data_IF_034209225905
#
_entry.id   IF_034209225905
#
_cell.length_a   1.000
_cell.length_b   1.000
_cell.length_c   1.000
_cell.angle_alpha   90.00
_cell.angle_beta   90.00
_cell.angle_gamma   90.00
#
_symmetry.space_group_name_H-M   'P 1'
#
loop_
_entity.id
_entity.type
_entity.pdbx_description
1 polymer ?
#
# COMPACT_ATOMS: atom_id res chain seq x y z
N UNK A 1 12.97 6.05 -8.66
CA UNK A 1 11.46 6.61 -7.97
C UNK A 1 10.44 5.64 -8.82
N UNK A 2 9.59 4.79 -7.59
CA UNK A 2 8.94 3.83 -7.65
C UNK A 2 7.43 4.32 -8.17
N UNK A 3 6.98 4.20 -9.30
CA UNK A 3 5.57 4.56 -9.52
C UNK A 3 4.62 4.16 -9.49
N UNK A 4 3.70 4.68 -8.06
CA UNK A 4 2.45 4.07 -7.36
C UNK A 4 1.29 3.34 -8.50
N UNK A 5 1.06 2.32 -7.88
CA UNK A 5 -0.24 1.47 -8.58
C UNK A 5 -1.47 2.36 -9.12
N UNK A 6 -1.93 2.13 -10.21
CA UNK A 6 -3.02 3.15 -10.46
C UNK A 6 -4.22 1.97 -10.27
N UNK A 7 -5.45 2.67 -10.00
CA UNK A 7 -6.77 2.30 -9.27
C UNK A 7 -7.88 3.33 -10.32
N UNK A 8 -8.44 3.34 -10.92
CA UNK A 8 -9.55 3.97 -11.82
C UNK A 8 -10.39 3.61 -11.04
N UNK A 9 -11.12 2.51 -10.63
CA UNK A 9 -12.08 2.04 -9.89
C UNK A 9 -12.88 2.62 -8.67
N UNK A 10 -12.08 3.20 -7.99
CA UNK A 10 -11.47 4.14 -6.39
C UNK A 10 -13.05 5.55 -7.47
N UNK A 11 -12.38 5.56 -8.15
CA UNK A 11 -13.15 6.96 -9.13
C UNK A 11 -14.17 7.04 -8.98
N UNK A 12 -15.06 6.00 -8.79
CA UNK A 12 -16.33 5.55 -9.45
C UNK A 12 -17.75 4.68 -7.84
N UNK A 13 -18.88 5.20 -7.47
CA UNK A 13 -19.27 6.38 -8.03
C UNK A 13 -18.39 7.94 -7.61
N UNK A 14 -18.70 9.03 -8.24
CA UNK A 14 -17.94 10.38 -7.61
C UNK A 14 -18.48 10.38 -5.94
N UNK A 15 -18.39 10.26 -4.98
CA UNK A 15 -18.51 10.88 -4.04
C UNK A 15 -19.67 12.36 -3.46
N UNK A 16 -20.69 11.83 -3.62
CA UNK A 16 -21.79 12.85 -3.43
C UNK A 16 -22.00 13.55 -2.29
N UNK A 17 -22.40 15.08 -2.16
CA UNK A 17 -22.51 15.44 -1.01
C UNK A 17 -24.03 14.99 -0.19
N UNK A 18 -24.74 14.13 -0.71
CA UNK A 18 -26.03 12.82 -0.40
C UNK A 18 -25.74 12.27 0.74
N UNK A 19 -26.07 12.21 2.36
CA UNK A 19 -25.85 11.33 3.29
C UNK A 19 -24.31 12.06 4.02
N UNK A 20 -23.78 12.98 3.67
CA UNK A 20 -22.58 13.46 4.17
C UNK A 20 -22.82 14.66 5.23
N UNK A 21 -22.60 14.61 6.28
CA UNK A 21 -23.33 15.65 7.66
C UNK A 21 -22.20 17.08 7.31
N UNK A 22 -22.74 17.94 7.21
CA UNK A 22 -22.51 19.43 7.54
C UNK A 22 -21.52 19.40 8.61
N UNK A 23 -20.37 20.12 8.98
CA UNK A 23 -19.62 20.45 10.27
C UNK A 23 -19.93 22.11 10.15
N UNK A 24 -18.93 22.59 11.52
CA UNK A 24 -19.20 24.19 11.60
C UNK A 24 -18.53 24.69 10.36
N UNK A 25 -17.53 24.05 10.02
CA UNK A 25 -16.17 24.88 8.82
C UNK A 25 -16.01 24.26 7.57
N UNK A 26 -16.59 22.53 7.65
CA UNK A 26 -16.67 22.23 5.86
C UNK A 26 -18.50 21.74 5.78
N UNK A 27 -19.20 22.24 4.63
CA UNK A 27 -20.31 21.77 4.14
C UNK A 27 -20.33 20.01 3.28
N UNK A 28 -20.97 19.64 3.42
CA UNK A 28 -21.07 18.30 2.49
C UNK A 28 -20.51 18.41 1.04
N UNK A 29 -20.76 19.20 0.22
CA UNK A 29 -20.35 19.79 -0.38
C UNK A 29 -18.72 19.96 -1.13
N UNK A 30 -17.93 20.49 0.50
CA UNK A 30 -16.75 21.18 0.52
C UNK A 30 -16.01 19.36 0.78
N UNK A 31 -16.75 18.64 1.82
CA UNK A 31 -16.29 17.07 2.51
C UNK A 31 -16.55 16.03 0.97
N UNK A 32 -17.54 16.55 -0.02
CA UNK A 32 -17.50 15.42 -1.49
C UNK A 32 -16.29 15.24 -2.04
N UNK A 33 -15.61 16.69 -2.36
CA UNK A 33 -15.09 17.53 -3.25
C UNK A 33 -13.57 17.19 -2.35
N UNK A 34 -12.72 17.25 -0.96
CA UNK A 34 -12.09 16.79 -0.42
C UNK A 34 -11.67 15.36 -0.62
N UNK A 35 -12.66 14.35 -0.22
CA UNK A 35 -13.05 12.87 -0.62
C UNK A 35 -12.39 12.34 -2.07
N UNK A 36 -13.30 13.16 -2.78
CA UNK A 36 -12.76 13.02 -4.38
C UNK A 36 -11.51 13.21 -4.44
N UNK A 37 -10.74 14.45 -4.00
CA UNK A 37 -9.36 14.98 -3.99
C UNK A 37 -8.45 13.49 -3.73
N UNK A 38 -8.84 13.03 -2.60
CA UNK A 38 -7.94 12.18 -1.57
C UNK A 38 -8.22 10.51 -2.91
N UNK A 39 -9.69 10.29 -3.35
CA UNK A 39 -9.53 9.09 -3.67
C UNK A 39 -8.73 9.14 -4.89
N UNK A 40 -8.67 10.62 -5.44
CA UNK A 40 -7.73 11.04 -7.12
C UNK A 40 -6.86 10.57 -7.09
N UNK A 41 -6.03 10.84 -5.87
CA UNK A 41 -4.58 10.70 -5.28
C UNK A 41 -4.05 9.75 -5.35
N UNK A 42 -5.30 8.68 -4.76
CA UNK A 42 -4.92 7.68 -4.24
C UNK A 42 -4.84 6.61 -5.76
N UNK A 43 -6.01 6.29 -6.27
CA UNK A 43 -6.14 6.44 -7.46
C UNK A 43 -5.12 6.24 -8.89
N UNK A 44 -4.65 7.14 -8.47
CA UNK A 44 -3.79 7.67 -9.59
C UNK A 44 -1.85 6.73 -9.24
N UNK A 45 -1.78 6.38 -8.34
CA UNK A 45 -0.67 6.05 -7.45
C UNK A 45 -0.10 6.63 -6.65
N UNK A 46 -0.38 7.50 -6.02
CA UNK A 46 -0.39 8.69 -5.12
C UNK A 46 1.14 9.24 -5.83
N UNK A 47 0.80 10.03 -6.87
CA UNK A 47 1.72 10.88 -7.79
C UNK A 47 2.49 11.86 -6.78
N UNK A 48 4.28 12.67 -6.72
CA UNK A 48 4.44 13.47 -5.86
C UNK A 48 4.05 14.61 -5.88
N UNK A 49 4.02 14.64 -7.64
CA UNK A 49 3.74 16.14 -8.43
C UNK A 49 2.43 17.04 -8.09
N UNK A 50 1.26 15.67 -7.75
CA UNK A 50 -0.12 15.62 -6.94
C UNK A 50 -0.21 16.29 -5.75
N UNK A 51 0.73 15.67 -4.48
CA UNK A 51 1.27 16.05 -3.30
C UNK A 51 1.53 17.27 -2.86
N UNK A 52 0.24 17.74 -2.62
CA UNK A 52 -0.14 19.35 -2.25
C UNK A 52 -0.29 19.83 -0.54
N UNK A 53 0.00 21.07 -0.14
CA UNK A 53 -0.32 21.26 1.52
C UNK A 53 -1.69 21.29 1.77
N UNK A 54 -2.65 21.29 0.43
CA UNK A 54 -3.98 20.88 1.28
C UNK A 54 -4.25 19.72 1.52
N UNK A 55 -3.65 18.47 0.19
CA UNK A 55 -3.83 17.35 0.40
C UNK A 55 -3.34 16.92 1.72
N UNK A 56 -2.48 17.04 2.04
CA UNK A 56 -1.41 16.57 3.16
C UNK A 56 -2.13 17.63 4.55
N UNK A 57 -2.27 18.68 4.56
CA UNK A 57 -3.16 18.84 6.14
C UNK A 57 -4.65 17.50 5.98
N UNK A 58 -5.43 17.54 4.89
CA UNK A 58 -6.57 16.55 4.88
C UNK A 58 -6.86 15.37 5.25
N UNK A 59 -5.19 14.66 5.01
CA UNK A 59 -4.47 13.54 5.25
C UNK A 59 -4.12 13.44 6.73
N UNK A 60 -3.09 14.24 7.22
CA UNK A 60 -2.92 14.34 8.41
C UNK A 60 -3.95 13.88 9.58
N UNK A 61 -4.94 14.77 9.36
CA UNK A 61 -6.06 15.47 10.05
C UNK A 61 -7.14 14.20 10.48
N UNK A 62 -7.56 13.36 9.31
CA UNK A 62 -8.16 12.58 8.86
C UNK A 62 -8.14 10.88 9.68
N UNK A 63 -6.72 10.68 9.23
CA UNK A 63 -6.27 9.38 9.83
C UNK A 63 -5.40 8.76 10.42
N UNK A 64 -5.00 10.29 11.80
CA UNK A 64 -4.48 9.78 12.98
C UNK A 64 -2.63 10.33 12.82
N UNK A 65 -2.52 10.78 10.98
CA UNK A 65 -1.10 11.00 10.70
C UNK A 65 -0.54 12.46 11.47
N UNK A 66 -0.66 12.50 12.99
CA UNK A 66 -0.39 14.14 13.69
C UNK A 66 1.10 13.92 13.85
N UNK A 67 1.75 13.16 13.58
CA UNK A 67 2.91 13.27 14.13
C UNK A 67 4.09 13.80 13.20
N UNK A 68 3.44 13.75 11.99
CA UNK A 68 4.59 14.03 10.75
C UNK A 68 4.38 15.92 10.90
N UNK A 69 5.38 16.90 11.13
CA UNK A 69 4.91 18.49 11.08
C UNK A 69 5.51 18.87 9.70
N UNK A 70 5.87 18.22 9.08
CA UNK A 70 5.97 19.13 7.33
C UNK A 70 5.52 18.16 6.30
N UNK A 71 5.18 18.90 5.12
CA UNK A 71 4.81 17.99 4.05
C UNK A 71 5.62 17.06 3.82
N UNK A 72 7.09 17.28 3.45
CA UNK A 72 8.25 16.61 2.84
C UNK A 72 8.63 15.48 3.40
N UNK A 73 8.46 15.52 5.31
CA UNK A 73 8.55 14.47 5.98
C UNK A 73 7.35 13.47 5.95
N UNK A 74 6.06 13.93 5.93
CA UNK A 74 4.97 12.90 5.73
C UNK A 74 5.34 12.17 4.11
N UNK A 75 5.66 12.98 3.61
CA UNK A 75 5.80 12.13 2.16
C UNK A 75 6.76 10.97 2.02
N UNK A 76 7.90 11.55 2.55
CA UNK A 76 9.08 10.18 3.07
C UNK A 76 8.66 8.84 3.91
N UNK A 77 7.64 9.25 4.70
CA UNK A 77 7.34 8.29 5.98
C UNK A 77 5.79 7.54 5.66
N UNK A 78 5.68 8.10 4.71
CA UNK A 78 4.23 7.24 4.15
C UNK A 78 4.16 6.81 2.70
N UNK A 79 4.57 7.51 1.54
CA UNK A 79 4.69 7.55 0.82
C UNK A 79 5.80 7.56 -0.27
N UNK A 80 7.03 7.39 -0.19
CA UNK A 80 7.55 7.02 -1.08
C UNK A 80 8.39 6.08 -1.54
N UNK A 81 7.66 5.12 -0.65
CA UNK A 81 8.10 3.62 -1.05
C UNK A 81 6.73 2.75 -1.78
N UNK A 82 7.20 1.49 -2.10
CA UNK A 82 6.17 0.64 -2.07
C UNK A 82 5.60 -0.09 -1.24
N UNK A 83 6.26 -0.12 0.09
CA UNK A 83 6.03 -0.78 1.58
C UNK A 83 5.39 0.56 2.17
N UNK A 84 5.99 1.15 2.22
CA UNK A 84 5.10 2.90 2.85
C UNK A 84 4.22 3.40 2.40
N UNK A 85 3.94 2.67 1.08
CA UNK A 85 2.29 3.22 0.79
C UNK A 85 1.67 1.77 1.54
N UNK A 86 2.03 1.11 1.32
CA UNK A 86 1.31 -0.21 1.77
C UNK A 86 0.72 -0.01 3.09
N UNK A 87 1.79 0.45 3.71
CA UNK A 87 1.12 0.59 5.71
C UNK A 87 0.45 2.06 5.83
N UNK A 88 0.68 2.73 4.76
CA UNK A 88 -0.40 3.70 4.60
C UNK A 88 -1.91 3.73 4.53
N UNK A 89 -1.73 2.77 3.09
CA UNK A 89 -3.12 2.60 2.80
C UNK A 89 -3.83 1.59 3.83
N UNK A 90 -2.71 0.48 4.45
CA UNK A 90 -3.47 -0.30 5.04
C UNK A 90 -3.80 0.42 6.73
N UNK A 91 -3.20 1.29 6.70
CA UNK A 91 -3.29 2.16 8.46
C UNK A 91 -4.86 2.71 7.73
N UNK A 92 -5.26 3.04 6.90
CA UNK A 92 -6.18 4.00 6.36
C UNK A 92 -7.87 3.25 6.19
N UNK A 93 -7.14 1.76 5.81
CA UNK A 93 -8.37 0.50 6.13
C UNK A 93 -8.72 0.10 7.26
N UNK A 94 -7.84 0.01 8.59
CA UNK A 94 -8.52 0.13 9.75
C UNK A 94 -8.28 0.95 10.85
N UNK A 95 -8.42 2.22 10.09
CA UNK A 95 -8.43 3.78 10.92
C UNK A 95 -10.35 3.10 11.41
N UNK A 96 -10.34 3.60 12.80
CA UNK A 96 -11.75 3.30 13.17
C UNK A 96 -12.17 4.78 13.47
N UNK A 97 -13.01 5.09 12.19
CA UNK A 97 -13.45 6.29 11.92
C UNK A 97 -14.21 6.92 13.67
N UNK A 98 -13.93 7.41 14.46
CA UNK A 98 -14.64 7.45 15.97
C UNK A 98 -15.26 8.76 15.97
N UNK A 99 -14.89 9.72 15.38
CA UNK A 99 -15.41 11.26 15.37
C UNK A 99 -17.12 11.26 14.79
N UNK A 100 -17.58 12.11 15.36
CA UNK A 100 -19.18 12.63 15.64
C UNK A 100 -19.05 13.10 13.57
N UNK A 101 -19.84 12.60 12.50
CA UNK A 101 -19.91 13.67 11.55
C UNK A 101 -20.38 14.60 11.11
N UNK A 102 -20.82 15.27 12.51
CA UNK A 102 -21.30 16.97 12.74
C UNK A 102 -19.90 17.39 13.28
N UNK A 103 -18.61 16.87 13.03
CA UNK A 103 -17.88 17.84 13.88
C UNK A 103 -16.36 17.20 13.17
N UNK A 104 -16.67 15.96 12.42
CA UNK A 104 -15.31 15.34 11.73
C UNK A 104 -15.63 15.21 10.54
N UNK A 105 -14.42 14.59 9.96
CA UNK A 105 -15.04 14.24 8.89
C UNK A 105 -15.20 12.50 8.39
N UNK A 106 -15.46 12.37 9.35
CA UNK A 106 -15.58 10.54 9.62
C UNK A 106 -16.70 9.48 8.81
N UNK A 107 -17.77 10.58 8.21
CA UNK A 107 -18.40 10.17 7.10
C UNK A 107 -17.74 9.56 5.97
N UNK A 108 -16.84 10.81 5.54
CA UNK A 108 -16.12 10.66 4.07
C UNK A 108 -14.82 9.43 4.38
N UNK A 109 -14.14 9.47 6.23
CA UNK A 109 -13.33 8.99 6.28
C UNK A 109 -13.66 7.37 6.20
N UNK A 110 -14.95 7.10 6.16
CA UNK A 110 -15.42 5.17 5.94
C UNK A 110 -15.64 5.21 4.60
N UNK A 111 -16.31 6.36 4.14
CA UNK A 111 -16.70 5.91 2.47
C UNK A 111 -15.06 5.42 1.72
N UNK A 112 -14.29 6.23 2.32
CA UNK A 112 -13.01 6.10 1.93
C UNK A 112 -12.15 4.95 2.09
N UNK A 113 -12.05 4.40 3.42
CA UNK A 113 -11.61 3.21 3.57
C UNK A 113 -12.28 1.71 2.94
N UNK A 114 -14.03 2.18 3.05
CA UNK A 114 -14.80 0.81 2.12
C UNK A 114 -14.55 0.88 0.94
N UNK A 115 -13.76 1.89 0.15
CA UNK A 115 -13.64 1.67 -1.17
C UNK A 115 -12.18 1.29 -1.59
N UNK A 116 -11.21 1.34 -0.45
CA UNK A 116 -9.76 0.48 -0.59
C UNK A 116 -10.06 -0.57 -0.28
N UNK A 117 -11.10 -0.84 0.33
CA UNK A 117 -11.31 -2.46 0.66
C UNK A 117 -11.89 -3.42 -0.19
N UNK A 118 -12.93 -2.47 -0.76
CA UNK A 118 -14.06 -3.47 -1.75
C UNK A 118 -12.93 -2.99 -3.56
N UNK A 119 -11.56 -2.49 -3.17
CA UNK A 119 -10.90 -2.12 -4.32
C UNK A 119 -9.86 -3.18 -4.19
N UNK A 120 -9.87 -4.02 -2.73
CA UNK A 120 -8.34 -5.02 -2.99
C UNK A 120 -7.08 -4.31 -3.30
N UNK A 121 -6.41 -2.85 -2.67
CA UNK A 121 -5.97 -1.84 -3.63
C UNK A 121 -4.66 -2.63 -2.28
N UNK A 122 -4.75 -2.51 -0.78
CA UNK A 122 -3.97 -2.97 -0.12
C UNK A 122 -3.19 -4.49 -0.65
N UNK A 123 -4.01 -4.78 -1.47
CA UNK A 123 -3.56 -6.66 -1.46
C UNK A 123 -2.91 -6.42 -2.96
N UNK A 124 -2.84 -5.29 -3.46
CA UNK A 124 -2.49 -5.53 -4.72
C UNK A 124 -0.64 -5.07 -4.26
N UNK A 125 -0.94 -4.09 -3.91
CA UNK A 125 0.32 -2.92 -2.79
C UNK A 125 1.45 -4.28 -2.54
N UNK A 126 0.67 -5.02 -1.35
CA UNK A 126 1.45 -6.27 -0.90
C UNK A 126 2.25 -7.16 -1.96
N UNK A 127 1.45 -7.10 -3.07
CA UNK A 127 1.71 -8.53 -4.51
C UNK A 127 2.80 -7.59 -4.62
N UNK A 128 2.70 -6.59 -4.96
CA UNK A 128 4.07 -5.71 -5.38
C UNK A 128 5.24 -5.52 -4.83
N UNK A 129 5.01 -5.33 -3.43
CA UNK A 129 6.53 -5.23 -2.36
C UNK A 129 6.99 -6.91 -2.23
N UNK A 130 6.12 -7.81 -2.58
CA UNK A 130 6.79 -9.20 -2.73
C UNK A 130 7.59 -9.03 -3.58
N UNK A 131 7.38 -8.76 -4.92
CA UNK A 131 8.04 -9.00 -5.95
C UNK A 131 9.19 -7.91 -6.36
N UNK A 132 8.69 -6.80 -5.61
CA UNK A 132 10.50 -6.26 -5.62
C UNK A 132 11.51 -7.05 -4.03
N UNK A 133 10.79 -7.43 -3.33
CA UNK A 133 11.67 -8.01 -2.48
C UNK A 133 12.28 -9.38 -3.16
N UNK A 134 11.53 -10.32 -3.87
CA UNK A 134 11.71 -11.87 -4.57
C UNK A 134 13.04 -11.25 -5.40
N UNK A 135 13.35 -10.16 -6.21
CA UNK A 135 13.84 -9.19 -7.59
C UNK A 135 15.27 -9.13 -6.26
N UNK A 136 15.28 -7.79 -5.33
CA UNK A 136 16.36 -7.92 -4.42
C UNK A 136 16.82 -8.92 -3.94
N UNK A 137 16.13 -10.29 -3.62
CA UNK A 137 17.00 -11.36 -2.61
C UNK A 137 17.52 -12.05 -4.27
N UNK A 138 16.86 -12.33 -5.45
CA UNK A 138 17.64 -12.61 -6.43
C UNK A 138 18.84 -12.18 -6.75
N UNK A 139 19.22 -10.58 -7.28
CA UNK A 139 19.63 -9.84 -7.32
C UNK A 139 21.38 -10.05 -6.26
N UNK A 140 21.17 -10.34 -5.00
CA UNK A 140 22.25 -10.67 -4.17
C UNK A 140 22.67 -11.75 -4.16
N UNK A 141 21.37 -13.06 -3.94
CA UNK A 141 22.17 -14.15 -4.41
C UNK A 141 22.97 -14.36 -5.57
N UNK A 142 22.95 -13.59 -6.86
CA UNK A 142 23.86 -13.69 -7.34
C UNK A 142 24.87 -12.86 -7.82
N UNK A 143 24.96 -11.94 -6.99
CA UNK A 143 26.36 -10.75 -6.71
C UNK A 143 26.79 -12.49 -5.20
N UNK A 144 26.58 -12.86 -4.44
CA UNK A 144 26.98 -13.78 -3.69
C UNK A 144 27.24 -15.14 -4.35
N UNK A 145 26.75 -15.67 -5.64
CA UNK A 145 27.38 -16.89 -6.40
C UNK A 145 28.39 -15.84 -7.25
N UNK A 146 28.46 -14.91 -7.77
CA UNK A 146 29.23 -14.25 -8.82
C UNK A 146 30.98 -14.19 -7.66
N UNK A 147 30.94 -13.51 -6.42
CA UNK A 147 31.63 -13.42 -5.50
C UNK A 147 32.34 -14.59 -4.91
N UNK A 148 31.96 -15.97 -4.45
CA UNK A 148 32.34 -16.88 -3.41
C UNK A 148 31.74 -18.42 -4.13
N UNK A 149 31.56 -18.38 -5.29
CA UNK A 149 31.50 -19.32 -6.33
C UNK A 149 29.97 -20.39 -5.61
N UNK A 150 29.89 -21.25 -6.29
CA UNK A 150 28.14 -22.12 -6.01
C UNK A 150 29.07 -22.87 -4.70
N UNK A 151 28.23 -23.28 -4.15
CA UNK A 151 27.96 -23.96 -2.50
C UNK A 151 29.23 -25.44 -3.55
N UNK A 152 28.55 -25.89 -4.05
CA UNK A 152 28.75 -27.31 -5.14
C UNK A 152 30.37 -27.07 -4.85
N UNK A 153 31.21 -25.71 -5.86
CA UNK A 153 32.15 -25.49 -6.07
C UNK A 153 33.31 -25.82 -4.49
N UNK A 154 32.38 -24.90 -3.65
CA UNK A 154 33.12 -24.31 -2.20
C UNK A 154 33.15 -25.75 -1.13
N UNK A 155 32.24 -26.82 -1.50
CA UNK A 155 31.98 -27.93 -0.28
C UNK A 155 33.27 -28.76 -0.52
N UNK A 156 33.74 -29.57 0.44
CA UNK A 156 34.65 -30.61 0.66
C UNK A 156 33.84 -31.53 -0.17
N UNK A 157 34.52 -32.65 -1.11
CA UNK A 157 33.21 -33.68 -1.26
C UNK A 157 32.36 -34.74 -0.64
N UNK A 158 33.01 -34.58 0.38
CA UNK A 158 32.32 -35.71 1.70
C UNK A 158 30.97 -35.13 1.86
N UNK A 159 30.04 -33.95 1.75
CA UNK A 159 28.94 -33.31 1.52
C UNK A 159 28.21 -33.56 0.30
N UNK A 160 28.67 -33.78 -0.75
CA UNK A 160 28.00 -33.52 -2.00
C UNK A 160 27.14 -34.57 -2.62
N UNK A 161 27.04 -36.19 -1.65
CA UNK A 161 26.72 -36.96 -1.32
C UNK A 161 25.59 -37.11 -0.62
N UNK A 162 24.79 -35.99 -0.65
CA UNK A 162 23.36 -36.13 0.27
C UNK A 162 22.07 -37.37 -0.84
N UNK A 163 21.39 -38.06 -0.59
CA UNK A 163 20.65 -38.91 -1.38
C UNK A 163 19.53 -38.07 -1.72
N UNK A 164 19.12 -38.08 -3.18
CA UNK A 164 18.72 -37.69 -4.05
C UNK A 164 16.86 -38.08 -3.34
N UNK A 165 15.98 -37.46 -3.17
CA UNK A 165 15.10 -37.83 -2.33
C UNK A 165 13.69 -38.35 -3.72
N UNK A 166 13.98 -39.80 -4.07
CA UNK A 166 12.97 -40.41 -5.18
C UNK A 166 11.41 -40.01 -4.64
N UNK A 167 10.89 -39.96 -5.65
CA UNK A 167 9.50 -39.38 -5.41
C UNK A 167 8.74 -40.98 -5.65
N UNK A 168 7.54 -40.77 -5.25
CA UNK A 168 6.97 -42.59 -4.81
C UNK A 168 6.77 -42.70 -6.16
N UNK A 169 7.48 -44.30 -6.36
CA UNK A 169 7.03 -45.08 -7.79
C UNK A 169 6.01 -45.45 -7.59
N UNK A 170 4.52 -44.84 -8.99
CA UNK A 170 4.09 -45.47 -8.90
C UNK A 170 4.15 -47.06 -9.32
N UNK A 171 3.10 -47.84 -8.12
CA UNK A 171 3.14 -49.31 -8.25
C UNK A 171 1.44 -49.15 -9.34
N UNK A 172 1.98 -49.51 -10.47
CA UNK A 172 0.95 -50.12 -11.24
C UNK A 172 0.66 -51.48 -11.01
N UNK A 173 -0.10 -52.30 -11.03
CA UNK A 173 -0.83 -53.59 -11.14
C UNK A 173 -0.70 -54.03 -9.99
N UNK A 174 -2.37 -55.32 -10.18
CA UNK A 174 -3.28 -56.06 -11.14
C UNK A 174 -4.74 -55.53 -10.21
#
# INVERSE_FOLDING_TARGET
>A
MTVGLQCPSLLRPPLTSLGLKATKWDGPEDKARGGNAILSFIARGMPRSAFNAKLYRRLSRMFGFIACNNLHGFWQTHLATTASRTAFLGQIEQHPCWGQSDWTWSDVERQIANRLRDSHLVGAYRAEEKKEMLRAERDQLARLLAKHGRPADVMPPALQAAPQVQGPSQLGLL
#
